data_IF_332746188738
#
_entry.id   IF_332746188738
#
_cell.length_a   1.000
_cell.length_b   1.000
_cell.length_c   1.000
_cell.angle_alpha   90.00
_cell.angle_beta   90.00
_cell.angle_gamma   90.00
#
_symmetry.space_group_name_H-M   'P 1'
#
loop_
_entity.id
_entity.type
_entity.pdbx_description
1 polymer ?
#
# COMPACT_ATOMS: atom_id res chain seq x y z
N UNK A 1 3.19 11.60 -16.89
CA UNK A 1 3.96 11.24 -15.57
C UNK A 1 3.05 10.16 -14.74
N UNK A 2 3.25 9.39 -14.64
CA UNK A 2 2.94 8.10 -13.48
C UNK A 2 3.87 8.30 -11.86
N UNK A 3 2.77 9.05 -10.91
CA UNK A 3 3.35 8.92 -9.83
C UNK A 3 2.64 9.23 -9.06
N UNK A 4 2.20 8.57 -8.13
CA UNK A 4 1.11 8.59 -6.83
C UNK A 4 1.59 7.96 -5.34
N UNK A 5 1.39 8.76 -4.63
CA UNK A 5 1.95 9.14 -3.35
C UNK A 5 1.25 8.67 -2.46
N UNK A 6 0.78 7.88 -1.46
CA UNK A 6 -0.08 7.95 -0.39
C UNK A 6 0.74 7.19 0.80
N UNK A 7 -0.33 7.61 1.38
CA UNK A 7 -0.30 7.10 3.55
C UNK A 7 -0.91 6.36 3.70
N UNK A 8 -1.13 4.93 4.47
CA UNK A 8 -1.92 4.66 4.58
C UNK A 8 -2.01 2.87 5.59
N UNK A 9 -2.35 2.21 5.61
CA UNK A 9 -2.27 1.42 6.46
C UNK A 9 -1.88 -0.01 5.83
N UNK A 10 -1.53 -1.06 5.84
CA UNK A 10 -1.82 -2.48 5.57
C UNK A 10 -3.27 -3.26 5.86
N UNK A 11 -3.75 -4.17 5.23
CA UNK A 11 -4.94 -4.78 5.73
C UNK A 11 -5.35 -6.09 6.02
N UNK A 12 -3.90 -5.93 5.67
CA UNK A 12 -3.67 -8.09 6.15
C UNK A 12 -2.01 -8.03 5.74
N UNK A 13 -1.55 -8.90 6.28
CA UNK A 13 -0.13 -9.43 5.79
C UNK A 13 -0.27 -9.42 4.98
N UNK A 14 1.42 -8.52 4.23
CA UNK A 14 2.15 -9.04 2.61
C UNK A 14 2.00 -10.43 2.13
N UNK A 15 1.89 -10.79 1.32
CA UNK A 15 1.71 -12.13 0.73
C UNK A 15 2.96 -12.26 -0.33
N UNK A 16 3.72 -13.28 -0.03
CA UNK A 16 5.09 -13.10 -0.38
C UNK A 16 5.04 -14.23 -1.12
N UNK A 17 6.11 -14.25 -2.64
CA UNK A 17 5.38 -14.92 -3.81
C UNK A 17 7.03 -15.02 -4.50
N UNK A 18 7.33 -16.00 -5.10
CA UNK A 18 8.88 -16.13 -5.83
C UNK A 18 8.31 -16.06 -7.47
N UNK A 19 8.95 -15.41 -8.04
CA UNK A 19 8.65 -15.37 -9.66
C UNK A 19 10.27 -15.04 -10.16
N UNK A 20 10.18 -17.05 -10.60
CA UNK A 20 11.79 -17.00 -10.96
C UNK A 20 12.67 -17.43 -9.58
N UNK A 21 13.49 -16.01 -9.94
CA UNK A 21 14.05 -15.88 -8.50
C UNK A 21 14.16 -14.67 -7.92
N UNK A 22 12.99 -14.20 -8.50
CA UNK A 22 12.82 -12.83 -7.32
C UNK A 22 11.41 -12.89 -6.59
N UNK A 23 11.83 -12.24 -5.57
CA UNK A 23 10.77 -12.11 -4.16
C UNK A 23 9.65 -10.97 -4.72
N UNK A 24 8.73 -11.44 -4.69
CA UNK A 24 7.49 -10.26 -4.18
C UNK A 24 6.52 -10.67 -3.58
N UNK A 25 6.21 -9.32 -3.22
CA UNK A 25 4.93 -8.95 -2.14
C UNK A 25 3.74 -7.86 -3.26
N UNK A 26 2.80 -9.02 -2.32
CA UNK A 26 1.33 -8.53 -3.02
C UNK A 26 0.83 -7.94 -1.76
N UNK A 27 -0.08 -6.74 -1.67
CA UNK A 27 -0.38 -6.34 -0.31
C UNK A 27 -2.00 -5.37 -0.48
N UNK A 28 -2.02 -5.57 0.04
CA UNK A 28 -3.43 -4.35 -0.16
C UNK A 28 -3.44 -2.92 1.33
N UNK A 29 -3.41 -1.80 0.82
CA UNK A 29 -3.27 -0.96 1.78
C UNK A 29 -5.00 -0.19 1.52
N UNK A 30 -5.20 0.52 2.95
CA UNK A 30 -6.26 0.90 2.97
C UNK A 30 -5.77 2.42 3.01
N UNK A 31 -5.87 3.79 2.52
CA UNK A 31 -6.29 5.10 2.56
C UNK A 31 -7.47 5.82 2.72
N UNK A 32 -7.42 6.88 3.53
CA UNK A 32 -8.31 7.48 3.94
C UNK A 32 -8.16 9.00 3.73
N UNK A 33 -10.12 9.12 3.07
CA UNK A 33 -10.18 10.64 2.95
C UNK A 33 -11.10 11.21 3.94
N UNK A 34 -11.26 12.10 4.40
CA UNK A 34 -11.88 12.86 5.48
C UNK A 34 -13.62 14.08 4.58
N UNK A 35 -14.53 13.76 4.99
CA UNK A 35 -15.83 14.46 4.11
C UNK A 35 -16.71 15.14 5.25
N UNK A 36 -17.22 16.21 5.10
CA UNK A 36 -18.13 17.00 6.42
C UNK A 36 -18.92 16.27 5.47
N UNK A 37 -19.97 16.05 6.91
CA UNK A 37 -21.61 16.18 6.08
C UNK A 37 -21.88 17.59 6.51
N UNK A 38 -23.39 17.16 5.85
CA UNK A 38 -24.30 18.73 6.16
C UNK A 38 -24.50 19.02 7.38
N UNK A 39 -24.35 18.17 8.14
CA UNK A 39 -24.43 18.26 9.77
C UNK A 39 -23.18 18.62 10.62
N UNK A 40 -22.08 18.65 9.54
CA UNK A 40 -20.64 19.33 10.11
C UNK A 40 -20.01 18.13 10.53
N UNK A 41 -20.32 16.49 10.79
CA UNK A 41 -19.48 16.06 11.42
C UNK A 41 -18.81 15.19 9.86
N UNK A 42 -17.42 14.66 10.52
CA UNK A 42 -16.51 14.06 9.80
C UNK A 42 -16.59 12.78 9.45
N UNK A 43 -16.79 12.08 8.43
CA UNK A 43 -17.28 10.97 7.82
C UNK A 43 -15.58 10.08 7.19
N UNK A 44 -15.08 9.59 7.48
CA UNK A 44 -13.82 8.73 7.11
C UNK A 44 -14.72 7.94 6.12
N UNK A 45 -13.73 8.05 4.90
CA UNK A 45 -13.94 6.92 3.74
C UNK A 45 -12.85 5.96 3.34
N UNK A 46 -12.68 5.14 3.15
CA UNK A 46 -11.59 4.52 3.14
C UNK A 46 -11.76 3.78 1.48
N UNK A 47 -10.45 4.16 0.96
CA UNK A 47 -10.14 3.70 -0.24
C UNK A 47 -8.68 2.55 0.15
N UNK A 48 -9.55 1.29 -1.02
CA UNK A 48 -8.52 0.38 -0.73
C UNK A 48 -7.27 -0.20 -2.09
N UNK A 49 -6.09 -0.29 -2.00
CA UNK A 49 -5.30 0.06 -3.02
C UNK A 49 -4.33 -1.71 -2.93
N UNK A 50 -4.67 -1.79 -4.54
CA UNK A 50 -3.93 -2.95 -4.19
C UNK A 50 -2.58 -2.96 -5.05
N UNK A 51 -1.53 -3.71 -4.12
CA UNK A 51 0.15 -2.79 -4.27
C UNK A 51 0.95 -4.01 -4.17
N UNK A 52 1.78 -3.82 -4.95
CA UNK A 52 3.32 -4.70 -5.21
C UNK A 52 4.47 -4.06 -4.87
N UNK A 53 5.23 -4.97 -4.57
CA UNK A 53 6.88 -4.69 -4.56
C UNK A 53 7.96 -5.77 -4.89
N UNK A 54 8.76 -5.59 -5.01
CA UNK A 54 9.80 -6.03 -5.44
C UNK A 54 11.30 -6.37 -5.36
N UNK A 55 11.89 -7.42 -5.53
CA UNK A 55 12.78 -7.78 -4.95
C UNK A 55 13.44 -7.16 -3.40
N UNK A 56 14.33 -6.26 -3.13
CA UNK A 56 14.72 -5.98 -1.83
C UNK A 56 13.55 -5.18 -0.87
N UNK A 57 12.54 -4.30 -1.53
CA UNK A 57 11.42 -3.87 -1.10
C UNK A 57 10.62 -4.94 -0.69
N UNK A 58 10.21 -5.90 -1.26
CA UNK A 58 9.21 -7.62 -0.79
C UNK A 58 9.84 -8.00 0.66
N UNK A 59 11.34 -8.04 0.41
CA UNK A 59 11.72 -8.97 1.60
C UNK A 59 12.19 -8.16 2.38
N UNK A 60 11.63 -6.30 2.59
CA UNK A 60 11.44 -5.65 4.25
C UNK A 60 10.32 -5.92 4.06
N UNK A 61 9.31 -5.78 3.31
CA UNK A 61 8.02 -5.71 3.46
C UNK A 61 7.74 -7.30 4.19
N UNK A 62 8.36 -8.02 3.66
CA UNK A 62 8.36 -9.55 4.31
C UNK A 62 8.79 -9.64 6.10
N UNK A 63 10.14 -8.92 6.23
CA UNK A 63 10.24 -8.75 7.53
C UNK A 63 9.85 -8.16 8.65
N UNK A 64 9.55 -6.78 8.02
CA UNK A 64 9.03 -5.85 9.05
C UNK A 64 7.39 -5.43 9.19
N UNK A 65 6.39 -5.73 7.91
CA UNK A 65 5.23 -5.03 7.56
C UNK A 65 4.38 -6.43 7.95
N UNK A 66 3.29 -6.23 8.65
CA UNK A 66 2.30 -6.24 9.45
C UNK A 66 0.75 -5.85 9.05
N UNK A 67 0.22 -6.37 9.20
CA UNK A 67 -1.48 -6.00 9.13
C UNK A 67 -1.54 -4.97 10.78
N UNK A 68 -1.75 -3.76 9.47
CA UNK A 68 -1.94 -2.87 10.46
C UNK A 68 -0.82 -1.50 10.93
N UNK A 69 -0.24 -2.08 9.63
CA UNK A 69 1.14 -1.33 10.21
C UNK A 69 0.91 0.01 8.96
N UNK A 70 1.64 1.10 9.45
CA UNK A 70 0.89 2.11 9.08
C UNK A 70 2.34 2.68 7.66
N UNK A 71 1.94 3.07 6.91
CA UNK A 71 2.93 2.98 5.81
C UNK A 71 3.26 4.57 4.57
N UNK A 72 4.27 4.88 4.41
CA UNK A 72 3.74 5.88 3.27
C UNK A 72 4.85 5.19 2.01
N UNK A 73 4.09 5.57 0.60
CA UNK A 73 4.07 4.85 -0.59
C UNK A 73 4.32 5.49 -1.37
N UNK A 74 5.63 5.50 -2.59
CA UNK A 74 5.59 6.07 -3.78
C UNK A 74 5.19 4.82 -4.94
N UNK A 75 4.33 5.51 -5.33
CA UNK A 75 4.11 4.02 -6.45
C UNK A 75 4.03 4.49 -8.12
N UNK A 76 3.80 3.88 -9.13
CA UNK A 76 3.34 3.86 -10.51
C UNK A 76 1.83 2.78 -10.45
N UNK A 77 1.19 3.28 -11.57
CA UNK A 77 0.04 3.02 -11.59
C UNK A 77 0.13 2.08 -13.02
N UNK A 78 -0.72 0.79 -12.72
CA UNK A 78 0.03 -0.33 -14.24
C UNK A 78 -1.38 -0.93 -14.15
N UNK A 79 -1.73 -1.30 -15.18
CA UNK A 79 -2.46 -2.67 -15.15
C UNK A 79 -1.84 -4.07 -15.26
N UNK A 80 -3.16 -5.11 -14.53
CA UNK A 80 -2.52 -6.29 -13.97
C UNK A 80 -2.21 -7.39 -14.93
N UNK A 81 -2.68 -7.05 -16.33
CA UNK A 81 -2.45 -7.48 -17.47
C UNK A 81 -2.97 -6.46 -18.60
N UNK A 82 -2.66 -6.98 -19.96
CA UNK A 82 -2.34 -6.32 -21.11
C UNK A 82 -4.15 -6.36 -21.35
N UNK A 83 -4.91 -7.08 -21.24
CA UNK A 83 -6.31 -7.32 -21.09
C UNK A 83 -6.96 -7.21 -19.97
N UNK A 84 -6.31 -6.62 -19.24
CA UNK A 84 -7.48 -6.20 -17.83
C UNK A 84 -6.97 -4.54 -17.14
N UNK A 85 -8.07 -4.00 -17.47
CA UNK A 85 -7.45 -2.64 -16.65
C UNK A 85 -7.64 -2.20 -15.46
N UNK A 86 -7.67 -3.48 -14.64
CA UNK A 86 -7.71 -3.27 -13.19
C UNK A 86 -6.00 -3.02 -12.88
N UNK A 87 -6.80 -1.80 -11.70
CA UNK A 87 -5.41 -1.10 -11.63
C UNK A 87 -4.38 -2.09 -10.45
N UNK A 88 -3.06 -1.77 -10.41
CA UNK A 88 -2.04 -2.41 -9.44
C UNK A 88 -0.82 -1.45 -9.32
N UNK A 89 -0.66 -1.07 -7.94
CA UNK A 89 0.45 -0.22 -7.52
C UNK A 89 1.79 -0.46 -7.52
N UNK A 90 2.26 -0.28 -8.10
CA UNK A 90 3.89 -0.78 -8.08
C UNK A 90 4.68 0.35 -7.41
N UNK A 91 5.45 -0.61 -6.07
CA UNK A 91 5.56 0.33 -5.02
C UNK A 91 7.21 0.73 -5.75
N UNK A 92 7.95 1.71 -5.78
CA UNK A 92 9.24 2.22 -6.03
C UNK A 92 9.85 2.89 -5.07
N UNK A 93 9.18 3.10 -4.06
CA UNK A 93 9.61 3.30 -2.68
C UNK A 93 8.73 3.32 -1.27
N UNK A 94 9.44 3.35 -0.24
CA UNK A 94 8.39 3.17 1.02
C UNK A 94 8.55 3.78 2.30
N UNK A 95 8.24 3.69 3.16
CA UNK A 95 8.73 4.01 4.55
C UNK A 95 8.13 3.82 5.25
N UNK A 96 8.08 2.94 6.61
CA UNK A 96 7.08 3.22 7.73
C UNK A 96 6.78 3.69 8.07
N UNK A 97 5.85 4.56 8.79
CA UNK A 97 5.52 5.46 10.07
C UNK A 97 6.36 4.67 11.02
N UNK A 98 6.86 5.80 11.64
CA UNK A 98 6.99 5.74 13.16
C UNK A 98 5.75 6.21 14.22
N UNK A 99 5.49 5.07 14.84
CA UNK A 99 4.52 4.88 15.88
C UNK A 99 5.30 5.80 16.76
N UNK A 100 3.71 6.51 17.26
CA UNK A 100 3.97 7.52 18.63
C UNK A 100 4.00 6.75 19.92
N UNK A 101 4.90 6.04 20.56
CA UNK A 101 5.23 5.32 21.97
C UNK A 101 4.94 6.02 22.66
N UNK A 102 4.15 6.07 23.18
CA UNK A 102 3.40 6.76 24.66
C UNK A 102 4.08 6.05 25.88
N UNK A 103 4.92 6.69 26.42
CA UNK A 103 5.27 5.99 28.01
C UNK A 103 4.27 6.00 28.92
#
# INVERSE_FOLDING_TARGET
MNICSFTGYLVENPRITMVGDVVKADFVMVVYTYRKTKSGEKSRIPTYLQCEAWHTGAETLEKYAIKGTKINVHASARNASKENSYIIFRINEFDFCQQDFED
#
